data_IF_146070997073
#
_entry.id   IF_146070997073
#
_cell.length_a   1.000
_cell.length_b   1.000
_cell.length_c   1.000
_cell.angle_alpha   90.00
_cell.angle_beta   90.00
_cell.angle_gamma   90.00
#
_symmetry.space_group_name_H-M   'P 1'
#
loop_
_entity.id
_entity.type
_entity.pdbx_description
1 polymer ?
#
# COMPACT_ATOMS: atom_id res chain seq x y z
N UNK A 1 -5.15 -0.32 17.92
CA UNK A 1 -4.65 0.60 16.66
C UNK A 1 -3.51 0.80 17.17
N UNK A 2 -1.85 0.78 16.31
CA UNK A 2 -0.29 0.97 16.25
C UNK A 2 -0.32 2.38 15.96
N UNK A 3 -1.10 3.54 15.12
CA UNK A 3 -0.82 4.61 15.04
C UNK A 3 -1.65 5.75 15.45
N UNK A 4 -1.11 6.88 15.72
CA UNK A 4 -2.28 7.67 15.85
C UNK A 4 -3.39 8.21 15.35
N UNK A 5 -3.55 8.07 13.69
CA UNK A 5 -4.40 8.19 12.77
C UNK A 5 -5.29 6.78 12.24
N UNK A 6 -6.58 6.81 11.93
CA UNK A 6 -6.25 5.68 10.87
C UNK A 6 -5.99 5.92 9.59
N UNK A 7 -5.68 6.72 8.98
CA UNK A 7 -5.13 7.07 7.83
C UNK A 7 -3.38 6.94 7.70
N UNK A 8 -3.21 6.59 9.00
CA UNK A 8 -1.28 5.97 9.48
C UNK A 8 -1.64 4.34 9.43
N UNK A 9 -2.83 4.12 10.24
CA UNK A 9 -2.94 2.87 10.17
C UNK A 9 -3.40 1.96 9.04
N UNK A 10 -3.75 2.59 8.00
CA UNK A 10 -4.46 2.21 6.97
C UNK A 10 -2.67 1.76 6.39
N UNK A 11 -1.81 2.72 5.64
CA UNK A 11 -1.19 2.50 5.65
C UNK A 11 0.58 1.71 6.03
N UNK A 12 0.30 1.60 7.56
CA UNK A 12 1.19 0.66 8.63
C UNK A 12 0.58 -0.05 7.80
N UNK A 13 -1.07 -0.80 8.21
CA UNK A 13 -1.28 -2.57 8.05
C UNK A 13 -0.94 -3.01 6.22
N UNK A 14 -0.42 -2.21 5.44
CA UNK A 14 -0.41 -2.61 4.45
C UNK A 14 1.36 -3.26 4.51
N UNK A 15 2.04 -2.61 5.31
CA UNK A 15 3.50 -3.04 5.27
C UNK A 15 3.92 -4.62 6.38
N UNK A 16 4.42 -5.47 6.15
CA UNK A 16 5.15 -6.66 6.77
C UNK A 16 5.95 -5.95 7.56
N UNK A 17 6.44 -4.87 7.79
CA UNK A 17 6.98 -4.46 8.82
C UNK A 17 6.62 -3.88 10.30
N UNK A 18 6.93 -4.52 11.57
CA UNK A 18 6.27 -3.19 12.82
C UNK A 18 6.65 -2.10 12.73
N UNK A 19 7.88 -1.82 12.27
CA UNK A 19 8.86 -0.26 12.46
C UNK A 19 7.67 0.08 11.51
N UNK A 20 6.78 1.36 12.31
CA UNK A 20 6.08 2.20 11.91
C UNK A 20 6.55 3.54 10.88
N UNK A 21 7.87 3.97 11.08
CA UNK A 21 8.68 5.05 10.76
C UNK A 21 8.97 4.43 9.30
N UNK A 22 9.62 3.02 9.28
CA UNK A 22 9.35 2.20 7.70
C UNK A 22 8.71 2.12 6.64
N UNK A 23 7.55 1.87 7.63
CA UNK A 23 6.60 1.35 7.26
C UNK A 23 5.69 2.49 6.51
N UNK A 24 5.89 3.62 6.89
CA UNK A 24 4.77 5.22 6.47
C UNK A 24 6.26 5.52 5.17
N UNK A 25 6.94 5.33 5.59
CA UNK A 25 8.13 5.83 4.34
C UNK A 25 7.66 4.63 3.07
N UNK A 26 7.61 3.69 3.40
CA UNK A 26 7.54 2.29 2.20
C UNK A 26 6.49 2.74 1.44
N UNK A 27 5.07 2.68 1.67
CA UNK A 27 4.31 2.38 1.54
C UNK A 27 3.25 3.58 1.63
N UNK A 28 3.65 5.23 2.23
CA UNK A 28 3.58 6.27 1.83
C UNK A 28 3.84 7.11 0.87
N UNK A 29 3.46 8.09 0.24
CA UNK A 29 4.36 9.13 -1.02
C UNK A 29 5.28 9.85 -0.72
N UNK A 30 6.36 9.28 -2.22
CA UNK A 30 7.18 10.08 -2.00
C UNK A 30 7.05 11.34 -3.00
N UNK A 31 8.35 11.89 -2.84
CA UNK A 31 8.59 13.32 -3.59
C UNK A 31 8.39 13.32 -5.19
N UNK A 32 9.01 12.22 -5.27
CA UNK A 32 9.35 11.73 -7.15
C UNK A 32 7.92 10.65 -7.25
N UNK A 33 7.02 10.70 -6.78
CA UNK A 33 6.21 9.23 -7.07
C UNK A 33 5.10 10.63 -8.20
N UNK A 34 4.91 9.91 -9.10
CA UNK A 34 4.22 10.12 -10.46
C UNK A 34 2.59 9.55 -10.60
N UNK A 35 2.59 8.31 -9.54
CA UNK A 35 1.03 7.83 -9.58
C UNK A 35 0.91 7.40 -7.66
N UNK A 36 -0.44 7.55 -7.58
CA UNK A 36 -0.77 7.70 -6.30
C UNK A 36 -2.21 7.09 -5.75
N UNK A 37 -2.68 6.86 -4.73
CA UNK A 37 -3.63 6.10 -4.25
C UNK A 37 -4.29 7.14 -3.26
N UNK A 38 -5.29 7.71 -3.22
CA UNK A 38 -5.67 8.41 -2.03
C UNK A 38 -7.04 7.47 -1.85
N UNK A 39 -7.03 7.75 0.14
CA UNK A 39 -8.10 6.86 0.39
C UNK A 39 -8.41 8.09 1.57
N UNK A 40 -9.80 8.20 1.61
CA UNK A 40 -10.51 8.97 2.73
C UNK A 40 -11.47 8.07 3.57
N UNK A 41 -11.27 8.25 4.61
CA UNK A 41 -12.52 7.63 5.90
C UNK A 41 -13.56 8.50 6.10
N UNK A 42 -14.72 7.91 6.21
CA UNK A 42 -15.66 8.59 6.65
C UNK A 42 -16.54 10.41 5.63
N UNK A 43 -16.20 9.70 4.43
CA UNK A 43 -16.95 10.59 3.63
C UNK A 43 -17.89 10.32 2.86
N UNK A 44 -18.89 9.92 3.49
CA UNK A 44 -20.32 9.27 2.69
C UNK A 44 -20.58 10.17 1.61
N UNK A 45 -20.64 11.12 1.60
CA UNK A 45 -21.16 12.06 0.58
C UNK A 45 -19.98 12.55 -0.36
N UNK A 46 -18.71 11.88 -1.32
CA UNK A 46 -17.40 12.02 -1.55
C UNK A 46 -16.83 13.64 -1.57
N UNK A 47 -17.40 14.43 -0.64
CA UNK A 47 -17.15 16.01 -0.54
C UNK A 47 -15.61 15.97 -0.24
N UNK A 48 -15.03 15.57 0.72
CA UNK A 48 -13.23 15.53 0.64
C UNK A 48 -12.90 15.37 0.11
N UNK A 49 -12.79 13.81 -0.93
CA UNK A 49 -12.34 13.34 -1.92
C UNK A 49 -12.47 14.05 -2.88
N UNK A 50 -13.50 14.95 -3.15
CA UNK A 50 -13.35 15.79 -4.49
C UNK A 50 -12.65 17.37 -4.04
N UNK A 51 -12.57 17.58 -3.09
CA UNK A 51 -11.95 18.38 -2.23
C UNK A 51 -9.92 18.42 -2.35
N UNK A 52 -9.97 16.71 -2.15
CA UNK A 52 -9.00 16.56 -2.24
C UNK A 52 -8.22 15.89 -3.66
N UNK A 53 -8.97 15.79 -4.77
CA UNK A 53 -9.06 15.41 -6.23
C UNK A 53 -8.16 16.94 -6.53
N UNK A 54 -9.13 17.78 -6.17
CA UNK A 54 -8.76 19.12 -6.28
C UNK A 54 -7.30 19.81 -6.28
N UNK A 55 -6.35 19.14 -5.08
CA UNK A 55 -5.18 19.45 -4.79
C UNK A 55 -4.10 18.53 -5.64
N UNK A 56 -4.96 17.53 -6.17
CA UNK A 56 -3.89 16.68 -7.17
C UNK A 56 -3.36 17.33 -8.60
N UNK A 57 -2.24 17.19 -8.77
CA UNK A 57 -2.07 17.93 -10.37
C UNK A 57 -1.31 16.25 -10.73
N UNK A 58 -2.61 15.88 -11.62
CA UNK A 58 -2.39 14.84 -12.22
C UNK A 58 -3.59 14.27 -12.97
N UNK A 59 -4.24 12.88 -13.90
CA UNK A 59 -5.05 12.58 -14.25
C UNK A 59 -5.87 11.40 -13.66
N UNK A 60 -7.17 11.62 -13.20
CA UNK A 60 -7.54 10.45 -12.99
C UNK A 60 -7.98 8.94 -13.56
N UNK A 61 -7.97 7.96 -13.11
CA UNK A 61 -7.76 6.79 -13.49
C UNK A 61 -8.62 5.69 -12.92
N UNK A 62 -9.23 4.73 -13.70
CA UNK A 62 -10.08 4.02 -13.47
C UNK A 62 -9.22 2.90 -12.08
N UNK A 63 -9.06 2.46 -11.16
CA UNK A 63 -8.08 1.97 -10.49
C UNK A 63 -7.81 0.29 -10.52
N UNK A 64 -8.68 -0.40 -11.12
CA UNK A 64 -8.57 -1.88 -12.06
C UNK A 64 -7.96 -2.12 -13.13
N UNK A 65 -8.19 -0.46 -13.80
CA UNK A 65 -7.29 -0.77 -15.10
C UNK A 65 -5.57 0.36 -15.28
N UNK A 66 -5.84 1.33 -14.21
CA UNK A 66 -4.67 1.92 -13.63
C UNK A 66 -3.81 1.08 -12.98
N UNK A 67 -4.08 0.34 -12.01
CA UNK A 67 -3.24 -0.39 -11.01
C UNK A 67 -1.87 -1.23 -11.88
N UNK A 68 -2.48 -2.05 -12.29
CA UNK A 68 -1.41 -3.27 -13.03
C UNK A 68 -0.08 -2.02 -14.18
N UNK A 69 -0.52 -1.11 -14.33
CA UNK A 69 0.41 0.10 -15.55
C UNK A 69 1.57 0.46 -14.38
N UNK A 70 1.19 0.64 -12.61
CA UNK A 70 1.95 1.08 -12.29
C UNK A 70 2.75 -0.23 -11.45
N UNK A 71 2.06 -1.18 -11.42
CA UNK A 71 2.60 -2.37 -10.03
C UNK A 71 3.92 -2.96 -10.47
N UNK A 72 4.76 -2.29 -9.59
CA UNK A 72 6.30 -2.94 -10.11
C UNK A 72 6.52 -4.38 -8.93
N UNK A 73 6.00 -5.54 -9.78
CA UNK A 73 5.98 -7.03 -8.93
C UNK A 73 7.14 -7.62 -8.51
N UNK A 74 7.95 -6.94 -9.39
CA UNK A 74 9.76 -7.28 -8.72
C UNK A 74 9.90 -6.32 -7.12
N UNK A 75 9.54 -5.36 -7.28
CA UNK A 75 10.00 -4.53 -6.28
C UNK A 75 9.11 -5.10 -4.30
N UNK A 76 7.51 -5.67 -4.97
CA UNK A 76 6.69 -6.17 -4.58
C UNK A 76 7.10 -7.30 -3.65
N UNK A 77 7.86 -8.30 -4.68
CA UNK A 77 8.35 -9.69 -4.13
C UNK A 77 9.18 -8.93 -3.20
N UNK A 78 10.18 -8.28 -3.76
CA UNK A 78 11.35 -7.58 -2.44
C UNK A 78 10.65 -7.22 -1.32
N UNK A 79 9.94 -6.13 -0.94
CA UNK A 79 9.33 -5.77 -0.04
C UNK A 79 9.20 -6.68 0.56
N UNK A 80 8.00 -7.42 0.58
CA UNK A 80 7.43 -8.67 1.02
C UNK A 80 8.49 -9.57 1.09
N UNK A 81 9.08 -10.17 0.61
CA UNK A 81 10.24 -11.38 0.72
C UNK A 81 9.66 -12.47 0.38
N UNK A 82 8.68 -12.58 -0.88
CA UNK A 82 8.27 -13.12 -1.63
C UNK A 82 9.17 -14.05 -2.83
N UNK A 83 9.03 -14.84 -2.93
CA UNK A 83 10.15 -15.76 -3.80
C UNK A 83 10.98 -16.79 -3.52
N UNK A 84 10.96 -16.93 -2.19
CA UNK A 84 11.51 -18.72 -1.84
C UNK A 84 10.70 -19.68 -2.33
N UNK A 85 11.28 -20.34 -3.58
CA UNK A 85 10.62 -21.68 -3.61
C UNK A 85 10.33 -22.77 -2.81
N UNK A 86 10.49 -22.60 -1.40
CA UNK A 86 9.25 -23.56 -0.32
C UNK A 86 7.76 -22.82 -0.42
N UNK A 87 7.53 -22.14 -1.47
CA UNK A 87 5.73 -22.11 -1.22
C UNK A 87 5.30 -21.55 -3.07
N UNK A 88 6.09 -22.26 -3.61
CA UNK A 88 5.50 -22.13 -5.12
C UNK A 88 4.26 -22.75 -5.41
N UNK A 89 3.56 -23.66 -4.80
CA UNK A 89 2.25 -23.51 -4.77
C UNK A 89 1.55 -22.61 -4.70
N UNK A 90 1.64 -21.90 -4.01
CA UNK A 90 0.49 -20.67 -3.28
C UNK A 90 0.89 -19.47 -4.06
N UNK A 91 -0.55 -18.70 -4.02
CA UNK A 91 -0.54 -17.36 -4.87
C UNK A 91 -0.07 -16.42 -4.25
N UNK A 92 0.79 -15.59 -4.94
CA UNK A 92 1.21 -14.11 -4.67
C UNK A 92 0.58 -13.35 -3.50
N UNK A 93 -0.98 -13.19 -3.98
CA UNK A 93 -1.55 -12.89 -2.77
C UNK A 93 -1.75 -12.98 -1.65
N UNK A 94 -1.68 -14.54 -1.64
CA UNK A 94 -1.71 -15.42 -0.51
C UNK A 94 -0.12 -14.84 1.04
N UNK A 95 0.69 -14.77 -0.31
CA UNK A 95 1.68 -14.63 0.55
C UNK A 95 1.98 -13.21 1.04
N UNK A 96 1.83 -12.00 0.29
CA UNK A 96 1.25 -11.01 0.73
C UNK A 96 0.48 -10.85 2.05
N UNK A 97 -0.44 -11.12 2.27
CA UNK A 97 -1.35 -11.53 2.95
C UNK A 97 -1.15 -11.74 4.25
N UNK A 98 -0.35 -12.80 4.14
CA UNK A 98 0.31 -13.24 5.31
C UNK A 98 1.00 -13.10 5.73
N UNK A 99 2.09 -12.43 4.80
CA UNK A 99 3.49 -11.60 5.43
C UNK A 99 2.29 -10.27 6.55
N UNK A 100 1.75 -9.46 5.69
CA UNK A 100 0.57 -8.06 6.73
C UNK A 100 -0.06 -8.24 7.10
N UNK A 101 -0.27 -9.77 7.85
CA UNK A 101 -0.80 -10.40 8.62
C UNK A 101 0.19 -10.81 10.51
N UNK A 102 0.80 -11.36 9.73
CA UNK A 102 2.51 -12.18 10.36
C UNK A 102 3.02 -10.68 11.20
N UNK A 103 3.22 -9.51 10.49
CA UNK A 103 3.82 -8.61 10.36
C UNK A 103 5.58 -9.16 10.91
N UNK A 104 5.85 -10.51 10.46
CA UNK A 104 7.06 -11.34 11.19
C UNK A 104 8.08 -10.78 10.31
N UNK A 105 9.24 -10.06 10.49
CA UNK A 105 10.17 -9.81 9.81
C UNK A 105 11.22 -11.35 10.49
N UNK A 106 11.49 -12.58 9.49
CA UNK A 106 12.11 -13.29 9.57
C UNK A 106 12.89 -13.37 8.67
N UNK A 107 14.15 -12.83 9.53
CA UNK A 107 15.42 -12.31 9.31
C UNK A 107 16.13 -13.57 8.69
#
# INVERSE_FOLDING_TARGET
MSCRSLSAELVYSLSPSRNISDSLVTFGIAEHSTALIAAIFDDKSGSEMKKLAKKIKGTPEPMMSGLPKFANVSLIKKVYQVGNPAFAEEGLSDHIVSRMVSKDFVS
#
